data_IF_748170383708
#
_entry.id   IF_748170383708
#
_cell.length_a   1.000
_cell.length_b   1.000
_cell.length_c   1.000
_cell.angle_alpha   90.00
_cell.angle_beta   90.00
_cell.angle_gamma   90.00
#
_symmetry.space_group_name_H-M   'P 1'
#
loop_
_entity.id
_entity.type
_entity.pdbx_description
1 polymer ?
#
# COMPACT_ATOMS: atom_id res chain seq x y z
N UNK A 1 -44.94 2.66 26.45
CA UNK A 1 -45.04 3.98 25.99
C UNK A 1 -43.20 3.53 25.22
N UNK A 2 -42.70 2.31 26.72
CA UNK A 2 -41.16 2.32 26.51
C UNK A 2 -40.35 1.57 24.82
N UNK A 3 -41.39 0.60 23.87
CA UNK A 3 -40.93 -0.27 23.26
C UNK A 3 -40.76 0.87 22.03
N UNK A 4 -41.52 1.90 21.88
CA UNK A 4 -41.54 2.53 20.34
C UNK A 4 -39.99 3.41 20.82
N UNK A 5 -39.41 3.66 21.57
CA UNK A 5 -37.89 4.29 21.65
C UNK A 5 -36.95 3.21 21.42
N UNK A 6 -37.33 2.20 21.47
CA UNK A 6 -35.96 1.22 21.36
C UNK A 6 -36.42 1.09 19.49
N UNK A 7 -37.00 1.01 19.05
CA UNK A 7 -37.42 0.60 17.12
C UNK A 7 -36.66 1.87 16.79
N UNK A 8 -36.26 2.77 17.33
CA UNK A 8 -36.01 4.17 16.80
C UNK A 8 -33.90 4.29 17.23
N UNK A 9 -33.72 3.83 17.74
CA UNK A 9 -32.21 3.85 18.58
C UNK A 9 -31.25 2.55 17.29
N UNK A 10 -32.18 1.65 16.84
CA UNK A 10 -31.73 0.37 16.09
C UNK A 10 -31.64 1.35 14.71
N UNK A 11 -32.51 1.63 14.17
CA UNK A 11 -32.33 2.26 12.71
C UNK A 11 -31.18 2.97 12.67
N UNK A 12 -30.87 4.18 13.41
CA UNK A 12 -29.63 5.26 13.58
C UNK A 12 -28.54 4.23 13.22
N UNK A 13 -27.68 2.90 13.44
CA UNK A 13 -26.90 1.89 13.82
C UNK A 13 -26.75 1.50 12.90
N UNK A 14 -27.64 1.78 11.55
CA UNK A 14 -27.42 0.74 10.63
C UNK A 14 -26.75 1.66 9.50
N UNK A 15 -26.71 3.07 9.44
CA UNK A 15 -26.31 3.89 8.50
C UNK A 15 -24.87 4.06 9.09
N UNK A 16 -24.51 4.09 10.39
CA UNK A 16 -22.68 3.79 9.86
C UNK A 16 -21.61 2.98 9.68
N UNK A 17 -22.48 1.71 9.04
CA UNK A 17 -21.67 0.49 8.20
C UNK A 17 -21.45 1.12 6.65
N UNK A 18 -22.06 2.08 5.91
CA UNK A 18 -22.11 2.58 4.63
C UNK A 18 -20.59 3.59 4.79
N UNK A 19 -19.57 2.83 5.05
CA UNK A 19 -18.29 3.71 5.21
C UNK A 19 -17.34 2.65 4.07
N UNK A 20 -17.90 2.11 3.53
CA UNK A 20 -17.42 2.18 2.05
C UNK A 20 -17.67 2.12 0.66
N UNK A 21 -17.91 3.53 0.63
CA UNK A 21 -17.90 3.83 -0.99
C UNK A 21 -16.48 2.99 -1.69
N UNK A 22 -17.35 2.05 -3.13
CA UNK A 22 -16.08 1.66 -3.71
C UNK A 22 -15.94 2.67 -4.21
N UNK A 23 -14.83 3.27 -3.75
CA UNK A 23 -14.09 4.24 -4.25
C UNK A 23 -13.40 3.84 -5.35
N UNK A 24 -13.33 4.25 -6.64
CA UNK A 24 -12.26 4.07 -7.99
C UNK A 24 -11.20 4.17 -7.79
N UNK A 25 -10.41 3.75 -8.33
CA UNK A 25 -8.89 3.32 -7.97
C UNK A 25 -8.72 4.40 -9.40
N UNK A 26 -7.87 5.46 -8.32
CA UNK A 26 -7.18 6.79 -9.04
C UNK A 26 -5.79 6.23 -10.34
N UNK A 27 -6.55 6.35 -11.60
CA UNK A 27 -5.17 5.74 -12.10
C UNK A 27 -4.80 7.20 -13.27
N UNK A 28 -3.90 7.42 -13.48
CA UNK A 28 -2.65 8.71 -14.12
C UNK A 28 -3.90 8.86 -15.52
N UNK A 29 -3.50 9.97 -15.54
CA UNK A 29 -4.07 10.13 -17.15
C UNK A 29 -2.84 9.75 -18.32
N UNK A 30 -3.84 9.05 -19.22
CA UNK A 30 -2.88 7.86 -20.47
C UNK A 30 -2.02 8.69 -20.58
N UNK A 31 -1.81 10.23 -21.14
CA UNK A 31 -0.74 10.83 -22.00
C UNK A 31 0.57 10.97 -20.47
N UNK A 32 0.17 11.25 -19.20
CA UNK A 32 1.45 10.57 -18.32
C UNK A 32 2.23 8.98 -18.14
N UNK A 33 1.15 8.31 -18.45
CA UNK A 33 1.64 6.70 -18.51
C UNK A 33 2.74 6.71 -19.87
N UNK A 34 2.39 6.72 -20.83
CA UNK A 34 2.97 6.91 -21.90
C UNK A 34 4.43 7.76 -21.69
N UNK A 35 4.34 9.06 -21.37
CA UNK A 35 5.56 9.87 -21.00
C UNK A 35 6.40 9.62 -19.83
N UNK A 36 5.79 9.31 -18.72
CA UNK A 36 6.80 10.08 -17.52
C UNK A 36 6.79 8.84 -16.48
N UNK A 37 6.84 7.44 -17.35
CA UNK A 37 6.93 6.37 -16.62
C UNK A 37 8.61 6.24 -16.57
N UNK A 38 8.62 5.81 -15.57
CA UNK A 38 10.31 5.92 -15.06
C UNK A 38 10.40 4.63 -13.88
N UNK A 39 12.10 3.72 -13.30
CA UNK A 39 12.03 3.19 -13.28
C UNK A 39 11.81 3.62 -11.52
N UNK A 40 11.36 2.29 -10.66
CA UNK A 40 11.05 2.46 -9.19
C UNK A 40 13.05 2.07 -8.64
N UNK A 41 13.06 2.79 -7.79
CA UNK A 41 14.59 2.93 -7.14
C UNK A 41 13.94 2.23 -5.57
N UNK A 42 13.23 2.74 -4.97
CA UNK A 42 12.64 2.49 -3.28
C UNK A 42 11.34 2.99 -3.54
N UNK A 43 11.00 2.78 -2.44
CA UNK A 43 9.45 3.32 -2.26
C UNK A 43 9.49 3.15 -0.81
N UNK A 44 8.73 3.35 -0.02
CA UNK A 44 9.01 3.82 1.78
C UNK A 44 7.54 4.66 2.23
N UNK A 45 6.87 3.95 2.56
CA UNK A 45 5.76 4.79 3.66
C UNK A 45 6.50 4.58 5.06
N UNK A 46 6.09 6.04 5.86
CA UNK A 46 6.85 6.38 7.01
C UNK A 46 5.88 6.84 7.39
N UNK A 47 5.53 6.42 9.03
CA UNK A 47 5.41 7.03 10.07
C UNK A 47 5.46 8.74 10.01
N UNK A 48 4.79 9.75 10.48
CA UNK A 48 4.48 11.09 10.04
C UNK A 48 3.96 11.74 11.28
N UNK A 49 4.19 11.57 12.55
CA UNK A 49 3.38 11.56 13.93
C UNK A 49 2.31 12.09 13.78
N UNK A 50 1.61 13.04 14.14
CA UNK A 50 0.36 13.34 14.28
C UNK A 50 -0.66 13.61 13.04
N UNK A 51 -0.20 13.66 11.77
CA UNK A 51 -0.78 14.08 10.40
C UNK A 51 -1.58 12.96 10.00
N UNK A 52 -2.74 13.35 9.54
CA UNK A 52 -3.73 12.69 8.56
C UNK A 52 -2.75 11.19 7.54
N UNK A 53 -2.05 12.01 7.01
CA UNK A 53 -1.31 10.87 5.79
C UNK A 53 -0.03 10.88 6.05
N UNK A 54 0.54 9.55 6.01
CA UNK A 54 1.79 8.61 6.23
C UNK A 54 3.05 9.67 5.47
N UNK A 55 4.11 9.66 5.92
CA UNK A 55 4.85 10.46 5.04
C UNK A 55 5.33 9.59 4.12
N UNK A 56 5.81 9.32 2.83
CA UNK A 56 6.42 8.94 1.68
C UNK A 56 7.52 9.87 1.04
N UNK A 57 8.49 8.03 0.96
CA UNK A 57 10.24 8.64 0.75
C UNK A 57 9.77 7.70 -0.30
N UNK A 58 10.41 7.73 -1.65
CA UNK A 58 10.59 7.50 -2.97
C UNK A 58 12.15 8.02 -3.85
N UNK A 59 12.53 6.84 -4.64
CA UNK A 59 13.10 7.47 -5.38
C UNK A 59 13.24 6.95 -6.93
N UNK A 60 13.69 7.38 -7.99
CA UNK A 60 13.09 6.86 -9.37
C UNK A 60 14.08 7.46 -10.12
N UNK A 61 14.32 6.60 -11.49
CA UNK A 61 15.37 7.00 -12.48
C UNK A 61 14.95 7.55 -13.23
N UNK A 62 15.47 8.88 -13.63
CA UNK A 62 14.54 9.44 -15.60
C UNK A 62 15.65 9.22 -16.21
N UNK A 63 14.19 9.33 -17.61
CA UNK A 63 15.53 8.84 -18.77
C UNK A 63 16.75 8.61 -18.96
N UNK A 64 17.37 9.50 -18.50
CA UNK A 64 18.81 9.73 -18.68
C UNK A 64 19.84 9.02 -17.37
N UNK A 65 19.19 8.38 -16.74
CA UNK A 65 19.60 7.32 -15.68
C UNK A 65 19.76 8.18 -14.22
N UNK A 66 19.09 9.77 -14.17
CA UNK A 66 19.65 10.28 -13.10
C UNK A 66 18.44 10.13 -12.22
N UNK A 67 18.92 9.79 -10.72
CA UNK A 67 18.67 8.99 -9.76
C UNK A 67 17.77 10.45 -9.01
N UNK A 68 16.26 10.46 -9.08
CA UNK A 68 15.66 11.57 -7.98
C UNK A 68 14.82 11.14 -7.29
N UNK A 69 15.24 12.15 -6.42
CA UNK A 69 14.50 11.73 -4.94
C UNK A 69 13.40 12.35 -4.58
N UNK A 70 12.15 11.69 -3.67
CA UNK A 70 11.02 12.73 -3.05
C UNK A 70 10.60 12.44 -2.08
N UNK A 71 10.03 13.47 -1.45
CA UNK A 71 9.32 13.40 0.07
C UNK A 71 7.98 13.61 -0.47
N UNK A 72 6.62 13.37 0.24
CA UNK A 72 5.51 14.36 0.20
C UNK A 72 4.97 13.26 1.37
N UNK A 73 3.48 13.88 1.25
CA UNK A 73 2.61 13.40 2.33
C UNK A 73 2.07 12.08 1.60
N UNK A 74 1.25 11.08 1.99
CA UNK A 74 0.42 9.99 1.17
C UNK A 74 -0.41 10.52 0.28
N UNK A 75 -1.13 11.49 0.61
CA UNK A 75 -2.63 12.18 -0.24
C UNK A 75 -1.89 12.46 -1.63
N UNK A 76 -0.39 12.33 -2.45
CA UNK A 76 0.21 13.08 -3.33
C UNK A 76 0.50 11.99 -3.78
N UNK A 77 0.20 10.55 -3.67
CA UNK A 77 0.71 8.74 -4.07
C UNK A 77 -0.41 8.10 -4.07
N UNK A 78 -0.46 7.50 -5.02
CA UNK A 78 -1.76 6.19 -5.26
C UNK A 78 -0.48 5.23 -5.36
N UNK A 79 -0.70 4.03 -4.79
CA UNK A 79 -0.06 2.75 -4.75
C UNK A 79 -1.09 1.58 -5.47
N UNK A 80 -0.28 1.57 -6.28
CA UNK A 80 -1.11 -0.22 -7.44
C UNK A 80 -0.42 -1.21 -7.34
N UNK A 81 -0.70 -2.37 -6.88
CA UNK A 81 0.16 -3.37 -6.66
C UNK A 81 -0.08 -4.36 -7.90
N UNK A 82 1.10 -4.51 -8.48
CA UNK A 82 1.43 -5.20 -9.89
C UNK A 82 0.66 -6.92 -9.32
N UNK A 83 -0.09 -7.11 -10.39
CA UNK A 83 -0.36 -8.50 -10.06
C UNK A 83 0.67 -9.79 -11.16
N UNK A 84 1.55 -10.46 -10.46
CA UNK A 84 2.26 -11.54 -11.41
C UNK A 84 3.63 -11.00 -10.46
N UNK A 85 4.46 -12.40 -11.02
CA UNK A 85 5.54 -12.77 -9.96
C UNK A 85 6.35 -11.92 -11.35
N UNK A 86 7.85 -11.58 -10.69
CA UNK A 86 8.79 -10.82 -11.83
C UNK A 86 8.29 -9.90 -12.53
N UNK A 87 7.45 -8.68 -12.20
CA UNK A 87 7.27 -7.74 -12.38
C UNK A 87 8.16 -6.23 -11.79
N UNK A 88 9.00 -5.85 -13.06
CA UNK A 88 9.44 -4.24 -12.65
C UNK A 88 8.61 -3.10 -11.81
N UNK A 89 9.60 -2.89 -10.49
CA UNK A 89 8.42 -1.52 -9.95
C UNK A 89 8.58 -0.29 -11.28
N UNK A 90 8.04 0.46 -11.02
CA UNK A 90 7.95 1.74 -11.72
C UNK A 90 6.78 2.95 -11.07
N UNK A 91 7.58 4.06 -11.06
CA UNK A 91 6.56 5.30 -11.47
C UNK A 91 5.61 5.80 -12.00
N UNK A 92 4.61 6.57 -12.18
CA UNK A 92 4.18 7.17 -13.24
C UNK A 92 3.83 8.77 -12.53
N UNK A 93 4.87 10.02 -12.93
CA UNK A 93 4.64 10.99 -12.76
C UNK A 93 3.37 11.83 -13.37
N UNK A 94 2.45 12.24 -12.59
CA UNK A 94 1.25 12.70 -13.36
C UNK A 94 0.86 14.39 -12.17
N UNK A 95 1.52 15.31 -13.08
CA UNK A 95 1.80 16.76 -12.38
C UNK A 95 2.45 16.78 -11.06
N UNK A 96 1.88 16.81 -10.53
CA UNK A 96 2.19 16.53 -9.02
C UNK A 96 2.20 15.45 -8.21
N UNK A 97 0.99 14.63 -9.03
CA UNK A 97 0.99 12.88 -8.03
C UNK A 97 1.75 12.33 -8.81
N UNK A 98 2.16 11.27 -7.87
CA UNK A 98 2.76 10.06 -8.35
C UNK A 98 2.16 9.00 -8.36
N UNK A 99 2.00 8.19 -8.95
CA UNK A 99 1.23 6.57 -9.15
C UNK A 99 2.25 5.64 -9.14
N UNK A 100 2.59 4.79 -7.85
CA UNK A 100 4.09 3.73 -7.88
C UNK A 100 3.23 2.40 -8.04
N UNK A 101 3.95 2.00 -9.01
CA UNK A 101 3.58 0.49 -9.91
C UNK A 101 4.44 -0.67 -8.77
N UNK A 102 4.05 -1.75 -7.90
CA UNK A 102 5.19 -2.34 -7.09
C UNK A 102 4.29 -3.72 -7.33
N UNK A 103 5.35 -4.94 -6.61
CA UNK A 103 5.03 -6.10 -6.32
C UNK A 103 4.16 -5.71 -4.82
N UNK A 104 3.43 -7.17 -4.38
CA UNK A 104 3.55 -6.89 -3.11
C UNK A 104 4.37 -7.23 -2.02
N UNK A 105 4.94 -6.88 -1.13
CA UNK A 105 6.02 -6.91 0.04
C UNK A 105 5.76 -8.80 0.14
N UNK A 106 4.63 -9.28 0.71
CA UNK A 106 4.08 -10.16 1.37
C UNK A 106 3.03 -10.99 0.37
N UNK A 107 3.50 -12.10 -0.63
CA UNK A 107 1.77 -13.08 -0.80
C UNK A 107 1.87 -14.19 0.04
N UNK A 108 0.77 -14.19 0.36
CA UNK A 108 0.29 -15.62 1.24
C UNK A 108 -0.02 -16.65 -0.01
N UNK A 109 0.26 -17.95 0.40
CA UNK A 109 -0.13 -18.79 -0.81
C UNK A 109 -0.40 -20.15 0.61
N UNK A 110 -2.21 -20.60 -0.15
CA UNK A 110 -2.32 -21.90 1.12
C UNK A 110 -1.56 -22.89 0.74
N UNK A 111 -0.47 -23.07 0.86
CA UNK A 111 0.45 -24.43 1.00
C UNK A 111 0.21 -24.40 2.34
N UNK A 112 0.50 -25.42 2.86
CA UNK A 112 0.93 -25.84 3.95
C UNK A 112 2.37 -25.82 3.67
N UNK A 113 3.07 -25.70 4.56
CA UNK A 113 4.71 -26.05 4.52
C UNK A 113 4.70 -27.10 5.69
N UNK A 114 4.81 -28.08 5.13
CA UNK A 114 5.53 -29.44 5.82
C UNK A 114 6.96 -29.62 6.01
N UNK A 115 7.77 -29.70 7.22
CA UNK A 115 8.65 -29.59 7.53
C UNK A 115 9.05 -30.49 8.87
N UNK A 116 10.18 -31.36 8.09
CA UNK A 116 9.83 -32.51 9.51
C UNK A 116 11.80 -31.72 10.40
N UNK A 117 11.27 -32.02 11.73
CA UNK A 117 11.99 -31.65 12.51
C UNK A 117 13.33 -32.67 12.58
N UNK A 118 14.94 -32.46 12.07
CA UNK A 118 15.95 -33.04 11.81
C UNK A 118 16.69 -33.43 12.99
N UNK A 119 16.49 -32.51 14.09
CA UNK A 119 17.29 -32.55 15.39
C UNK A 119 16.82 -31.24 16.11
N UNK A 120 16.70 -31.66 17.75
CA UNK A 120 16.56 -31.11 18.61
C UNK A 120 17.45 -30.85 19.88
N UNK A 121 18.51 -30.33 19.18
CA UNK A 121 20.02 -30.10 20.59
C UNK A 121 19.04 -30.05 21.41
N UNK A 122 19.48 -29.91 22.28
CA UNK A 122 19.71 -29.63 24.45
C UNK A 122 20.54 -28.26 24.59
N UNK A 123 19.84 -27.11 24.64
CA UNK A 123 20.45 -25.87 24.95
C UNK A 123 21.27 -26.05 26.40
N UNK A 124 22.64 -26.44 26.32
CA UNK A 124 23.39 -26.11 27.28
C UNK A 124 22.99 -24.86 28.06
N UNK A 125 22.81 -24.22 29.13
CA UNK A 125 22.57 -23.48 30.20
C UNK A 125 23.69 -23.15 30.94
N UNK A 126 24.78 -22.96 30.30
CA UNK A 126 26.36 -22.38 31.45
C UNK A 126 25.99 -20.76 31.56
N UNK A 127 25.56 -20.98 32.79
CA UNK A 127 26.32 -19.53 33.55
C UNK A 127 27.83 -19.58 34.10
#
# INVERSE_FOLDING_TARGET
>A
MKLKRIVALVLIGAFALAGCEDGEEKTPKKEALDKNKHELVYFEQLANGDEDYPRVEMAYKDNNGKTHTYTAAGDKVYEHILKGKNKSPYVVKDGKKYHVYRTPYMTYDNKEIEGEVKDKGEVDSHD
#
